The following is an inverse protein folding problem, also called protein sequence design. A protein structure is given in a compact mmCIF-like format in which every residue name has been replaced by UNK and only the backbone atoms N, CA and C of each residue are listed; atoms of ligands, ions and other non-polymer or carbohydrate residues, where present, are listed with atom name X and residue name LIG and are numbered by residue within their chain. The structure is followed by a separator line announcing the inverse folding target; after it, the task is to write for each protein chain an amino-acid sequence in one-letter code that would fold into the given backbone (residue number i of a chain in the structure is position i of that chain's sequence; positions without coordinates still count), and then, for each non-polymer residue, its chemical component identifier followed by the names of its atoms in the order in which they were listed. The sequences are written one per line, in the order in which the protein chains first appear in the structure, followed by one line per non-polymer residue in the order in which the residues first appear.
data_IF_180814553688
#
_entry.id   IF_180814553688
#
_cell.length_a   1.000
_cell.length_b   1.000
_cell.length_c   1.000
_cell.angle_alpha   90.00
_cell.angle_beta   90.00
_cell.angle_gamma   90.00
#
_symmetry.space_group_name_H-M   'P 1'
#
loop_
_entity.id
_entity.type
_entity.pdbx_description
1 polymer ?
#
# COMPACT_ATOMS: atom_id res chain seq x y z
N UNK A 1 20.93 -30.44 59.86
CA UNK A 1 21.66 -30.33 58.64
C UNK A 1 20.18 -30.51 57.31
N UNK A 2 20.23 -28.61 57.04
CA UNK A 2 19.26 -28.57 55.77
C UNK A 2 19.38 -28.92 54.55
N UNK A 3 19.60 -30.19 54.08
CA UNK A 3 19.60 -30.76 52.42
C UNK A 3 18.72 -29.41 52.31
N UNK A 4 19.51 -28.64 51.74
CA UNK A 4 18.53 -27.41 50.08
C UNK A 4 18.27 -28.66 49.23
N UNK A 5 17.08 -28.90 48.95
CA UNK A 5 16.68 -29.36 47.74
C UNK A 5 17.34 -29.06 46.27
N UNK A 6 17.89 -29.43 45.40
CA UNK A 6 19.00 -29.45 44.42
C UNK A 6 17.81 -29.49 43.13
N UNK A 7 17.00 -29.55 43.40
CA UNK A 7 15.78 -29.56 42.43
C UNK A 7 14.29 -28.81 43.09
N UNK A 8 13.62 -28.79 42.24
CA UNK A 8 12.38 -28.03 42.23
C UNK A 8 11.26 -28.80 41.38
N UNK A 9 10.36 -29.25 41.82
CA UNK A 9 9.18 -30.53 40.68
C UNK A 9 7.98 -29.49 40.82
N UNK A 10 7.11 -29.66 39.61
CA UNK A 10 5.85 -29.83 39.89
C UNK A 10 4.95 -30.62 38.20
N UNK A 11 3.80 -31.18 39.09
CA UNK A 11 2.99 -32.10 38.11
C UNK A 11 2.01 -31.07 37.02
N UNK A 12 1.86 -30.07 37.72
CA UNK A 12 0.93 -28.99 36.82
C UNK A 12 1.95 -28.50 35.73
N UNK A 13 2.19 -29.27 34.79
CA UNK A 13 2.40 -28.95 33.77
C UNK A 13 2.18 -29.09 32.50
N UNK A 14 1.84 -27.98 31.22
CA UNK A 14 1.12 -28.58 29.91
C UNK A 14 2.02 -28.05 28.61
N UNK A 15 1.78 -29.22 28.23
CA UNK A 15 2.06 -28.75 26.64
C UNK A 15 1.37 -27.89 25.67
N UNK A 16 2.27 -26.47 25.65
CA UNK A 16 1.69 -25.30 24.76
C UNK A 16 2.59 -25.17 23.03
N UNK A 17 1.88 -24.58 22.38
CA UNK A 17 2.41 -23.79 21.32
C UNK A 17 1.89 -22.71 20.83
N UNK A 18 2.49 -22.12 19.85
CA UNK A 18 1.82 -20.76 19.60
C UNK A 18 0.93 -21.30 18.06
N UNK A 19 0.05 -21.67 17.92
CA UNK A 19 -0.80 -21.71 17.13
C UNK A 19 -1.37 -20.95 15.94
N UNK A 20 -1.39 -21.33 14.82
CA UNK A 20 -1.66 -20.11 13.48
C UNK A 20 -3.29 -20.52 13.32
N UNK A 21 -3.78 -19.51 13.37
CA UNK A 21 -5.11 -18.94 13.15
C UNK A 21 -5.66 -18.45 11.84
N UNK A 22 -5.80 -19.95 11.32
CA UNK A 22 -6.28 -19.33 10.18
C UNK A 22 -7.94 -18.69 9.75
N UNK A 23 -7.68 -17.56 9.61
CA UNK A 23 -9.01 -16.93 8.37
C UNK A 23 -8.69 -16.63 7.08
N UNK A 24 -10.10 -16.49 6.83
CA UNK A 24 -10.51 -15.91 5.15
C UNK A 24 -9.89 -14.46 5.51
N UNK A 25 -9.43 -14.13 3.98
CA UNK A 25 -9.20 -12.76 3.94
C UNK A 25 -10.20 -12.30 2.99
N UNK A 26 -10.84 -13.13 2.33
CA UNK A 26 -11.65 -12.06 1.02
C UNK A 26 -13.30 -12.79 0.93
N UNK A 27 -14.34 -12.31 1.25
CA UNK A 27 -15.41 -12.81 0.77
C UNK A 27 -15.71 -13.69 -0.04
N UNK A 28 -16.25 -14.79 0.05
CA UNK A 28 -16.55 -16.01 -1.15
C UNK A 28 -17.58 -17.13 -0.70
N UNK A 29 -18.21 -18.25 -1.43
CA UNK A 29 -18.25 -19.12 -0.88
C UNK A 29 -17.46 -20.65 -1.10
N UNK A 30 -17.03 -21.31 0.02
CA UNK A 30 -16.18 -22.44 -0.06
C UNK A 30 -16.08 -23.50 -0.98
N UNK A 31 -15.46 -23.32 -2.27
CA UNK A 31 -15.21 -24.59 -3.46
C UNK A 31 -15.00 -25.79 -3.23
N UNK A 32 -13.38 -25.72 -1.76
CA UNK A 32 -12.68 -27.03 -1.79
C UNK A 32 -12.30 -27.05 -0.49
N UNK A 33 -11.99 -27.99 0.40
CA UNK A 33 -11.68 -28.08 1.73
C UNK A 33 -10.68 -29.61 1.23
N UNK A 34 -8.93 -29.03 1.47
CA UNK A 34 -8.48 -29.73 0.70
C UNK A 34 -7.23 -30.74 1.78
N UNK A 35 -7.82 -30.52 3.17
CA UNK A 35 -7.12 -30.66 4.59
C UNK A 35 -8.47 -31.20 5.23
N UNK A 36 -7.71 -32.20 6.58
CA UNK A 36 -8.76 -32.79 7.52
C UNK A 36 -8.31 -32.78 8.70
N UNK A 37 -9.03 -32.81 9.73
CA UNK A 37 -8.32 -32.65 11.45
C UNK A 37 -7.01 -33.98 11.01
N UNK A 38 -6.19 -33.39 11.92
CA UNK A 38 -5.00 -34.20 12.33
C UNK A 38 -4.13 -34.47 11.19
N UNK A 39 -4.52 -34.16 9.77
CA UNK A 39 -3.80 -33.79 8.43
C UNK A 39 -2.28 -33.16 9.16
N UNK A 40 -1.23 -33.84 8.80
CA UNK A 40 -0.17 -32.50 8.54
C UNK A 40 0.06 -31.78 7.58
N UNK A 41 0.76 -30.62 6.94
CA UNK A 41 0.58 -29.85 6.16
C UNK A 41 2.31 -28.90 6.54
N UNK A 42 2.49 -28.50 5.05
CA UNK A 42 4.09 -28.06 4.98
C UNK A 42 3.52 -25.88 5.11
N UNK A 43 4.62 -25.12 5.30
CA UNK A 43 3.66 -23.96 4.65
C UNK A 43 3.78 -23.54 3.40
N UNK A 44 3.32 -23.08 2.86
CA UNK A 44 2.51 -22.63 1.72
C UNK A 44 1.68 -23.84 0.37
N UNK A 45 1.33 -25.00 1.84
CA UNK A 45 -0.06 -25.66 1.11
C UNK A 45 -0.92 -25.47 1.12
N UNK A 46 -1.91 -25.66 0.25
CA UNK A 46 -3.10 -25.05 0.03
C UNK A 46 -4.10 -26.04 1.00
N UNK A 47 -4.92 -24.99 1.78
CA UNK A 47 -5.80 -25.78 2.52
C UNK A 47 -7.10 -25.44 2.29
N UNK A 48 -7.71 -24.54 1.56
CA UNK A 48 -9.10 -24.16 1.38
C UNK A 48 -8.92 -23.38 -0.23
N UNK A 49 -9.85 -23.82 -0.73
CA UNK A 49 -10.01 -22.85 -1.83
C UNK A 49 -11.54 -22.30 -1.75
N UNK A 50 -11.87 -20.51 -1.86
CA UNK A 50 -12.89 -19.73 -2.28
C UNK A 50 -13.18 -19.77 -3.54
N UNK A 51 -14.40 -19.56 -3.97
CA UNK A 51 -14.82 -19.46 -5.30
C UNK A 51 -14.09 -18.05 -5.81
N UNK A 52 -12.96 -17.86 -6.78
CA UNK A 52 -12.24 -16.69 -7.26
C UNK A 52 -13.30 -16.14 -8.58
N UNK A 53 -14.56 -16.69 -8.98
CA UNK A 53 -15.10 -16.10 -9.92
C UNK A 53 -15.19 -14.19 -9.77
N UNK A 54 -15.88 -13.77 -8.91
CA UNK A 54 -16.03 -12.76 -8.19
C UNK A 54 -14.83 -11.84 -8.35
N UNK A 55 -13.26 -12.15 -7.94
CA UNK A 55 -11.98 -11.39 -7.47
C UNK A 55 -11.26 -11.62 -9.13
N UNK A 56 -11.94 -12.59 -9.93
CA UNK A 56 -11.41 -12.44 -11.67
C UNK A 56 -12.15 -11.59 -11.87
N UNK A 57 -13.41 -11.22 -12.22
CA UNK A 57 -13.91 -10.16 -12.39
C UNK A 57 -13.64 -8.89 -12.29
N UNK A 58 -13.57 -8.50 -10.49
CA UNK A 58 -13.37 -7.60 -10.07
C UNK A 58 -11.64 -7.08 -10.92
N UNK A 59 -11.12 -8.04 -10.85
CA UNK A 59 -9.68 -8.09 -11.69
C UNK A 59 -9.79 -7.44 -13.23
N UNK A 60 -10.74 -8.17 -13.73
CA UNK A 60 -10.72 -7.28 -15.25
C UNK A 60 -11.60 -5.84 -15.33
N UNK A 61 -12.87 -5.79 -13.97
CA UNK A 61 -12.98 -4.23 -13.90
C UNK A 61 -11.68 -3.59 -13.65
N UNK A 62 -10.84 -3.59 -12.95
CA UNK A 62 -9.83 -2.58 -12.13
C UNK A 62 -8.74 -2.69 -13.51
N UNK A 63 -8.57 -3.51 -14.32
CA UNK A 63 -7.63 -3.78 -15.31
C UNK A 63 -8.06 -2.34 -16.71
N UNK A 64 -9.25 -2.93 -17.15
CA UNK A 64 -10.45 -1.98 -17.82
C UNK A 64 -10.04 -0.43 -17.30
N UNK A 65 -10.52 -0.12 -15.99
CA UNK A 65 -10.40 1.13 -14.96
C UNK A 65 -8.66 1.83 -15.60
N UNK A 66 -7.47 1.10 -15.45
CA UNK A 66 -6.06 1.66 -15.38
C UNK A 66 -6.20 1.64 -17.26
N UNK A 67 -6.30 0.61 -18.41
CA UNK A 67 -6.60 0.99 -19.20
C UNK A 67 -6.87 2.07 -20.18
N UNK A 68 -8.18 2.60 -19.04
CA UNK A 68 -9.28 3.57 -19.19
C UNK A 68 -8.07 5.24 -19.04
N UNK A 69 -7.42 4.99 -17.77
CA UNK A 69 -6.92 6.42 -17.46
C UNK A 69 -5.50 6.36 -18.02
N UNK A 70 -5.01 5.61 -18.62
CA UNK A 70 -3.56 5.46 -20.07
C UNK A 70 -3.98 6.20 -20.61
N UNK A 71 -5.39 5.89 -21.62
CA UNK A 71 -5.72 6.54 -22.39
C UNK A 71 -5.82 7.95 -22.29
N UNK A 72 -6.90 8.24 -21.21
CA UNK A 72 -6.88 9.54 -21.02
C UNK A 72 -5.52 10.68 -21.52
N UNK A 73 -4.29 10.00 -20.38
CA UNK A 73 -3.08 10.47 -20.10
C UNK A 73 -3.00 11.15 -21.81
N UNK A 74 -2.59 9.74 -22.33
CA UNK A 74 -2.27 10.29 -23.77
C UNK A 74 -3.07 11.02 -24.63
N UNK A 75 -4.57 10.72 -24.63
CA UNK A 75 -5.36 12.21 -24.83
C UNK A 75 -5.07 13.33 -24.91
N UNK A 76 -4.73 13.76 -23.54
CA UNK A 76 -4.08 14.89 -22.94
C UNK A 76 -3.09 15.32 -23.67
N UNK A 77 -2.55 14.60 -23.94
CA UNK A 77 -1.03 14.79 -24.38
C UNK A 77 -1.00 14.90 -26.00
N UNK A 78 -1.77 14.13 -26.73
CA UNK A 78 -1.68 14.33 -27.79
C UNK A 78 -2.48 15.49 -27.85
N UNK A 79 -3.70 16.05 -27.23
CA UNK A 79 -3.92 17.59 -27.64
C UNK A 79 -3.25 18.68 -27.27
N UNK A 80 -2.56 18.56 -26.10
CA UNK A 80 -1.07 19.18 -26.47
C UNK A 80 -0.35 19.75 -27.42
N UNK A 81 -0.05 18.58 -27.93
CA UNK A 81 0.76 18.35 -29.19
C UNK A 81 0.06 19.31 -30.10
N UNK A 82 -1.04 19.19 -30.29
CA UNK A 82 -2.39 20.06 -31.20
C UNK A 82 -2.14 21.41 -30.82
N UNK A 83 -2.58 21.71 -29.68
CA UNK A 83 -2.15 23.23 -29.30
C UNK A 83 -1.33 23.75 -29.06
N UNK A 84 -0.29 22.81 -29.56
CA UNK A 84 1.50 23.23 -29.62
C UNK A 84 1.64 23.66 -31.02
N UNK A 85 1.49 22.96 -31.94
CA UNK A 85 0.78 23.57 -33.52
C UNK A 85 0.23 24.43 -33.86
N UNK A 86 -0.87 24.61 -32.71
CA UNK A 86 -2.10 25.91 -33.27
C UNK A 86 -1.15 27.70 -33.01
N UNK A 87 -0.21 26.89 -31.96
CA UNK A 87 0.82 28.56 -31.20
C UNK A 87 1.32 28.68 -31.98
N UNK A 88 2.42 27.88 -33.34
CA UNK A 88 2.93 27.82 -34.08
C UNK A 88 2.45 28.63 -35.48
N UNK A 89 1.18 28.22 -35.73
CA UNK A 89 0.59 28.87 -36.58
C UNK A 89 -0.06 30.46 -36.47
N UNK A 90 -0.37 30.72 -34.82
CA UNK A 90 -0.86 31.86 -34.94
C UNK A 90 0.73 32.53 -34.85
N UNK A 91 2.09 32.03 -34.27
CA UNK A 91 3.62 32.70 -34.61
C UNK A 91 4.31 33.02 -36.12
N UNK A 92 3.40 32.56 -37.10
CA UNK A 92 3.38 32.94 -38.88
C UNK A 92 2.51 34.04 -38.91
N UNK A 93 1.43 34.12 -38.62
CA UNK A 93 0.52 35.38 -38.38
C UNK A 93 1.10 36.18 -38.01
N UNK A 94 1.51 36.32 -36.84
CA UNK A 94 2.71 37.58 -36.50
C UNK A 94 4.40 37.82 -37.18
N UNK A 95 4.45 36.97 -37.85
CA UNK A 95 5.56 37.17 -38.94
C UNK A 95 4.24 38.09 -40.13
N UNK A 96 3.23 37.35 -40.88
CA UNK A 96 2.82 37.94 -41.59
C UNK A 96 2.96 39.78 -41.79
N UNK A 97 2.35 39.63 -40.15
CA UNK A 97 1.13 41.21 -39.74
C UNK A 97 2.44 42.03 -39.61
N UNK A 98 3.61 41.83 -39.30
CA UNK A 98 4.97 42.58 -39.00
C UNK A 98 5.52 42.83 -40.53
N UNK A 99 5.40 41.82 -41.47
CA UNK A 99 5.63 42.39 -43.12
C UNK A 99 4.35 43.72 -43.47
N UNK A 100 3.05 43.55 -43.23
CA UNK A 100 2.32 44.24 -43.48
C UNK A 100 2.88 46.08 -42.60
N UNK A 101 3.38 45.54 -41.66
CA UNK A 101 3.99 47.55 -40.72
C UNK A 101 5.00 47.50 -41.51
N UNK A 102 5.84 46.90 -41.87
CA UNK A 102 7.11 47.14 -42.63
C UNK A 102 6.99 48.13 -44.07
N UNK A 103 5.99 47.05 -44.63
CA UNK A 103 5.35 48.15 -45.74
C UNK A 103 4.79 48.90 -45.75
N UNK A 104 4.07 49.00 -44.66
CA UNK A 104 3.43 50.54 -44.19
C UNK A 104 4.26 51.61 -43.87
N UNK A 105 5.03 51.43 -42.71
CA UNK A 105 6.29 51.82 -42.84
C UNK A 105 7.07 52.59 -44.45
N UNK A 106 7.13 52.35 -45.07
CA UNK A 106 7.93 52.08 -46.28
C UNK A 106 7.74 52.94 -47.22
N UNK A 107 5.66 52.52 -47.17
CA UNK A 107 4.97 53.62 -47.50
C UNK A 107 4.44 55.05 -47.33
N UNK A 108 4.72 54.89 -45.91
CA UNK A 108 4.86 56.31 -45.04
C UNK A 108 6.07 57.11 -45.47
N UNK A 109 6.97 56.34 -45.40
CA UNK A 109 8.44 57.22 -45.74
C UNK A 109 8.58 57.42 -46.86
N UNK A 110 7.78 57.10 -47.80
CA UNK A 110 7.74 57.41 -49.51
C UNK A 110 6.98 58.61 -49.32
N UNK A 111 5.74 58.62 -48.76
CA UNK A 111 4.87 59.68 -48.85
C UNK A 111 5.06 60.95 -48.94
N UNK A 112 5.95 60.84 -47.12
CA UNK A 112 6.28 62.09 -46.46
C UNK A 112 7.71 62.35 -47.22
N UNK A 113 8.60 62.08 -47.45
CA UNK A 113 9.53 62.41 -48.39
C UNK A 113 8.94 63.40 -49.75
N UNK A 114 7.59 62.62 -50.51
CA UNK A 114 7.22 63.07 -51.16
C UNK A 114 6.40 64.47 -50.57
N UNK A 115 5.49 64.45 -49.66
CA UNK A 115 4.71 65.43 -49.41
C UNK A 115 6.02 66.84 -48.80
N UNK A 116 7.15 66.15 -48.32
CA UNK A 116 8.15 67.55 -47.77
C UNK A 116 8.95 68.10 -49.17
N UNK A 117 9.03 67.31 -50.26
CA UNK A 117 9.78 68.06 -51.59
C UNK A 117 8.73 68.66 -52.07
N UNK A 118 7.20 68.31 -52.26
CA UNK A 118 6.36 69.05 -52.68
C UNK A 118 6.03 70.18 -51.67
N UNK A 119 6.25 70.44 -50.61
CA UNK A 119 5.96 71.39 -49.61
C UNK A 119 7.24 73.00 -50.02
N UNK A 120 8.39 71.96 -50.11
CA UNK A 120 9.24 73.23 -50.73
C UNK A 120 9.31 73.72 -51.96
N UNK A 121 8.49 73.17 -53.33
CA UNK A 121 8.85 73.61 -53.94
C UNK A 121 6.91 74.69 -54.52
N UNK A 122 6.01 74.75 -53.08
CA UNK A 122 4.65 75.60 -53.04
C UNK A 122 5.71 76.57 -52.41
N UNK A 123 6.41 76.72 -51.52
CA UNK A 123 6.95 78.09 -50.96
C UNK A 123 7.49 78.90 -51.87
N UNK A 124 8.05 77.88 -53.66
CA UNK A 124 8.69 78.65 -54.29
C UNK A 124 7.38 79.16 -55.45
N UNK A 125 6.41 78.93 -55.31
CA UNK A 125 5.67 79.24 -56.24
C UNK A 125 5.49 77.80 -57.36
N UNK A 126 6.16 76.89 -57.06
CA UNK A 126 6.25 76.08 -58.28
C UNK A 126 5.40 74.91 -58.38
N UNK A 127 4.53 74.98 -57.49
CA UNK A 127 2.98 73.97 -57.56
C UNK A 127 2.00 74.23 -57.19
N UNK A 128 0.66 73.84 -57.48
CA UNK A 128 -0.73 74.44 -57.25
C UNK A 128 -0.97 73.97 -55.76
N UNK A 129 -2.00 74.42 -55.16
CA UNK A 129 -2.55 74.17 -54.27
C UNK A 129 -3.43 72.66 -54.27
N UNK A 130 -3.68 72.87 -55.37
CA UNK A 130 -4.72 71.46 -55.57
C UNK A 130 -3.45 70.27 -55.27
N UNK A 131 -2.55 70.41 -55.84
CA UNK A 131 -0.95 69.26 -55.55
C UNK A 131 -0.90 68.96 -54.26
N UNK A 132 -0.46 70.38 -53.41
CA UNK A 132 -0.31 70.10 -51.99
C UNK A 132 -1.35 69.63 -51.65
N UNK A 133 -2.97 69.53 -51.61
CA UNK A 133 -4.04 69.03 -51.09
C UNK A 133 -3.72 67.58 -51.18
N UNK A 134 -3.14 67.46 -52.35
CA UNK A 134 -3.37 65.59 -52.80
C UNK A 134 -1.98 65.13 -51.90
N UNK A 135 -0.87 65.51 -51.92
CA UNK A 135 0.01 64.98 -51.46
C UNK A 135 -0.41 65.02 -50.01
N UNK A 136 -0.67 66.12 -49.44
CA UNK A 136 -1.44 66.04 -47.60
C UNK A 136 -2.42 64.85 -47.67
N UNK A 137 -3.18 64.84 -48.46
CA UNK A 137 -3.80 63.50 -48.23
C UNK A 137 -3.66 61.80 -48.64
N UNK A 138 -2.19 61.94 -49.73
CA UNK A 138 -1.69 61.00 -49.49
C UNK A 138 -1.29 60.35 -48.24
N UNK A 139 -0.49 61.32 -47.67
CA UNK A 139 0.30 61.03 -46.11
C UNK A 139 -0.38 61.02 -45.30
N UNK A 140 -1.47 61.27 -45.23
CA UNK A 140 -2.67 61.18 -43.74
C UNK A 140 -3.10 59.68 -44.23
N UNK A 141 -3.20 59.50 -45.89
CA UNK A 141 -3.98 57.65 -45.84
C UNK A 141 -2.68 56.82 -45.68
N UNK A 142 -1.47 57.15 -45.35
CA UNK A 142 -0.35 56.39 -45.48
C UNK A 142 0.06 56.12 -43.66
N UNK A 143 -0.65 57.55 -42.93
CA UNK A 143 -0.10 57.02 -41.40
C UNK A 143 -1.43 56.51 -40.87
N UNK A 144 -2.43 56.34 -41.73
CA UNK A 144 -3.66 55.72 -41.62
C UNK A 144 -3.89 53.88 -41.79
N UNK A 145 -2.73 53.83 -42.80
CA UNK A 145 -2.41 52.34 -43.54
C UNK A 145 -1.72 51.80 -42.31
N UNK A 146 -0.41 52.25 -41.71
CA UNK A 146 0.09 52.22 -40.63
C UNK A 146 -0.16 52.04 -39.42
N UNK A 147 -1.13 52.54 -38.90
CA UNK A 147 -2.00 52.63 -37.45
C UNK A 147 -2.84 51.20 -38.40
N UNK A 148 -3.52 51.16 -38.96
CA UNK A 148 -3.88 49.80 -39.10
C UNK A 148 -3.31 48.46 -38.96
N UNK A 149 -2.16 48.37 -39.96
CA UNK A 149 -1.23 47.47 -39.48
C UNK A 149 -0.84 47.10 -38.40
N UNK A 150 -0.28 48.14 -37.67
CA UNK A 150 -0.01 48.16 -36.22
C UNK A 150 -1.07 47.33 -34.95
N UNK A 151 -2.33 48.07 -35.62
CA UNK A 151 -3.45 46.95 -34.77
C UNK A 151 -3.60 45.49 -35.22
N UNK A 152 -3.15 45.56 -36.51
CA UNK A 152 -3.65 44.33 -36.53
C UNK A 152 -2.39 42.80 -36.51
N UNK A 153 -1.29 43.75 -36.23
CA UNK A 153 0.02 43.14 -35.55
C UNK A 153 -0.44 42.95 -33.83
N UNK A 154 -1.07 43.80 -33.34
CA UNK A 154 -0.96 43.85 -31.67
C UNK A 154 -2.43 42.78 -31.73
N UNK A 155 -3.33 42.42 -32.58
CA UNK A 155 -4.50 41.59 -32.63
C UNK A 155 -3.38 40.10 -32.99
N UNK A 156 -2.58 39.73 -33.83
CA UNK A 156 -2.00 38.92 -33.92
C UNK A 156 -1.26 38.56 -32.59
N UNK A 157 -0.67 39.22 -31.73
CA UNK A 157 0.05 38.61 -30.68
C UNK A 157 -0.97 38.34 -29.58
N UNK A 158 -2.32 39.36 -29.44
CA UNK A 158 -2.81 38.91 -28.03
C UNK A 158 -3.94 37.55 -28.87
N UNK A 159 -3.97 36.78 -30.56
CA UNK A 159 -4.44 36.03 -30.74
C UNK A 159 -3.14 34.58 -30.14
N UNK A 160 -1.95 35.01 -30.18
CA UNK A 160 -1.07 33.80 -29.88
C UNK A 160 -0.85 34.07 -28.79
N UNK A 161 -0.97 35.01 -27.58
CA UNK A 161 -1.07 34.90 -26.30
C UNK A 161 -2.11 33.98 -25.54
N UNK A 162 -3.54 34.08 -26.34
CA UNK A 162 -4.34 33.20 -25.87
C UNK A 162 -4.47 31.77 -26.31
N UNK A 163 -4.17 31.58 -27.26
CA UNK A 163 -3.46 30.47 -28.11
C UNK A 163 -2.34 29.67 -26.72
N UNK A 164 -0.99 30.32 -26.27
CA UNK A 164 -0.62 29.61 -25.40
C UNK A 164 -0.96 29.45 -24.01
N UNK A 165 -2.15 30.55 -23.47
CA UNK A 165 -2.35 30.55 -22.18
C UNK A 165 -3.37 28.88 -22.36
N UNK A 166 -4.37 28.64 -23.78
CA UNK A 166 -4.92 27.41 -23.87
C UNK A 166 -3.78 26.64 -23.89
N UNK A 167 -2.95 25.96 -24.26
CA UNK A 167 -1.50 25.09 -24.17
C UNK A 167 -1.71 24.92 -22.93
N UNK A 168 -1.00 26.31 -21.75
CA UNK A 168 -0.22 25.83 -21.06
C UNK A 168 -1.65 25.23 -19.94
N UNK A 169 -2.89 25.69 -19.91
CA UNK A 169 -4.08 24.95 -19.25
C UNK A 169 -3.89 23.77 -19.90
N UNK A 170 -3.75 23.01 -20.53
CA UNK A 170 -3.92 22.02 -20.91
C UNK A 170 -2.51 21.45 -20.81
N UNK A 171 -1.87 21.38 -20.41
CA UNK A 171 -0.50 20.95 -20.12
C UNK A 171 -0.70 20.67 -18.63
N UNK A 172 -0.89 21.54 -17.71
CA UNK A 172 -0.98 21.75 -16.40
C UNK A 172 -1.67 20.52 -15.54
N UNK A 173 -2.14 19.89 -16.52
CA UNK A 173 -3.28 18.35 -16.24
C UNK A 173 -2.15 17.66 -16.50
N UNK A 174 -1.21 17.66 -17.02
CA UNK A 174 -0.15 16.36 -16.93
C UNK A 174 1.24 17.12 -16.69
N UNK A 175 1.54 18.04 -16.48
CA UNK A 175 2.75 18.73 -15.97
C UNK A 175 3.45 18.11 -15.10
N UNK A 176 4.46 17.92 -15.12
CA UNK A 176 5.94 16.80 -14.49
C UNK A 176 5.16 15.40 -14.43
N UNK A 177 3.95 14.82 -14.79
CA UNK A 177 3.75 13.33 -15.12
C UNK A 177 4.14 13.01 -16.65
N UNK A 178 4.42 11.33 -16.13
CA UNK A 178 4.14 10.85 -17.41
C UNK A 178 3.65 9.91 -17.32
N UNK A 179 2.77 9.00 -18.52
CA UNK A 179 1.91 8.17 -18.47
C UNK A 179 1.55 6.96 -17.34
N UNK A 180 3.06 6.85 -16.39
CA UNK A 180 3.20 5.90 -15.39
C UNK A 180 2.79 6.15 -14.20
N UNK A 181 3.28 8.11 -13.93
CA UNK A 181 2.94 8.50 -12.65
C UNK A 181 1.93 9.90 -12.29
N UNK A 182 1.03 9.89 -13.16
CA UNK A 182 -0.15 10.48 -13.12
C UNK A 182 -0.97 10.09 -12.21
N UNK A 183 -1.30 10.87 -11.37
CA UNK A 183 -2.28 10.33 -10.28
C UNK A 183 -3.84 8.80 -10.20
N UNK A 184 -4.15 9.49 -11.50
CA UNK A 184 -5.27 8.35 -11.97
C UNK A 184 -5.07 6.89 -12.34
N UNK A 185 -3.42 6.75 -13.28
CA UNK A 185 -3.05 5.77 -13.20
C UNK A 185 -2.38 5.13 -12.41
N UNK A 186 -1.70 6.11 -11.17
CA UNK A 186 -1.37 5.27 -9.84
C UNK A 186 -2.89 4.37 -9.40
N UNK A 187 -3.62 5.21 -8.85
CA UNK A 187 -4.49 5.31 -8.34
C UNK A 187 -5.47 3.83 -8.70
N UNK A 188 -5.69 4.03 -10.29
CA UNK A 188 -5.92 2.67 -10.92
C UNK A 188 -4.77 1.61 -10.71
N UNK A 189 -4.16 1.89 -10.86
CA UNK A 189 -3.09 0.96 -10.67
C UNK A 189 -2.73 -0.04 -9.36
N UNK A 190 -3.09 1.03 -8.04
CA UNK A 190 -3.08 0.30 -7.31
C UNK A 190 -4.77 -0.40 -6.75
N UNK A 191 -5.36 -0.12 -7.68
CA UNK A 191 -7.00 -1.31 -7.97
C UNK A 191 -6.45 -2.32 -8.09
N UNK A 192 -6.10 -2.27 -9.17
CA UNK A 192 -5.18 -3.28 -9.69
C UNK A 192 -4.74 -4.46 -9.14
N UNK A 193 -3.69 -4.06 -8.72
CA UNK A 193 -2.84 -5.06 -7.49
C UNK A 193 -3.50 -5.33 -5.99
N UNK A 194 -4.46 -4.64 -5.89
CA UNK A 194 -5.89 -4.85 -4.67
C UNK A 194 -6.36 -5.66 -5.25
N UNK A 195 -6.67 -5.57 -6.75
CA UNK A 195 -7.54 -7.14 -7.16
C UNK A 195 -7.14 -8.09 -7.45
N UNK A 196 -5.64 -8.25 -7.77
CA UNK A 196 -4.58 -9.50 -7.95
C UNK A 196 -4.82 -10.15 -6.71
N UNK A 197 -4.35 -9.09 -5.45
CA UNK A 197 -4.15 -9.87 -4.41
C UNK A 197 -5.29 -10.48 -3.50
N UNK A 198 -6.61 -9.87 -4.14
CA UNK A 198 -7.99 -10.36 -3.47
C UNK A 198 -7.80 -11.58 -4.19
N UNK A 199 -7.92 -12.05 -5.16
CA UNK A 199 -7.73 -13.23 -6.31
C UNK A 199 -6.29 -13.96 -5.77
N UNK A 200 -5.12 -13.59 -5.81
CA UNK A 200 -4.68 -14.50 -4.39
C UNK A 200 -5.27 -14.98 -3.28
N UNK A 201 -5.50 -14.57 -2.28
CA UNK A 201 -6.39 -14.36 -1.09
C UNK A 201 -7.32 -15.37 -1.49
N UNK A 202 -8.27 -15.84 -2.40
CA UNK A 202 -8.91 -17.18 -2.50
C UNK A 202 -8.68 -18.35 -2.79
N UNK A 203 -7.01 -18.55 -2.64
CA UNK A 203 -6.41 -19.60 -2.04
C UNK A 203 -6.00 -19.36 -0.70
N UNK A 204 -6.17 -20.19 0.55
CA UNK A 204 -6.02 -19.85 2.27
C UNK A 204 -4.66 -21.42 2.06
N UNK A 205 -3.34 -20.43 2.61
CA UNK A 205 -2.65 -21.57 2.35
C UNK A 205 -1.99 -21.48 3.62
N UNK A 206 -1.32 -22.49 4.34
CA UNK A 206 -0.80 -22.87 5.88
C UNK A 206 0.55 -21.94 5.52
N UNK A 207 0.85 -21.30 6.69
CA UNK A 207 1.44 -19.68 7.42
C UNK A 207 2.76 -21.21 7.94
N UNK A 208 2.11 -21.70 8.45
CA UNK A 208 3.85 -22.76 8.74
C UNK A 208 3.68 -23.93 8.81
N UNK A 209 4.66 -24.99 8.96
CA UNK A 209 4.49 -26.31 9.06
C UNK A 209 3.94 -26.98 10.51
N UNK A 210 2.71 -27.68 10.23
CA UNK A 210 2.35 -28.02 11.33
C UNK A 210 0.65 -29.46 11.13
N UNK A 211 0.60 -29.30 12.49
CA UNK A 211 -1.02 -30.55 12.07
C UNK A 211 -2.17 -29.69 12.16
N UNK A 212 -3.22 -29.77 11.79
CA UNK A 212 -4.37 -28.68 11.47
C UNK A 212 -5.26 -29.57 12.34
N UNK A 213 -5.89 -28.42 13.29
CA UNK A 213 -6.73 -28.98 14.38
C UNK A 213 -8.29 -27.47 14.49
N UNK A 214 -9.01 -28.58 14.85
CA UNK A 214 -10.41 -27.80 14.99
C UNK A 214 -11.08 -26.61 13.17
N UNK A 215 -10.82 -27.77 11.99
CA UNK A 215 -11.13 -27.73 11.01
C UNK A 215 -12.70 -27.02 10.71
N UNK A 216 -13.27 -25.87 11.26
CA UNK A 216 -14.64 -25.21 11.15
C UNK A 216 -15.63 -24.63 10.22
N UNK A 217 -14.77 -24.84 8.62
CA UNK A 217 -15.06 -25.19 7.84
C UNK A 217 -15.25 -26.00 6.66
N UNK A 218 -16.83 -26.26 5.74
CA UNK A 218 -16.99 -27.17 5.00
C UNK A 218 -17.05 -26.50 3.74
N UNK A 219 -16.91 -27.44 2.72
CA UNK A 219 -17.48 -26.92 1.56
C UNK A 219 -18.91 -26.45 1.48
N UNK A 220 -19.04 -25.71 0.66
CA UNK A 220 -20.49 -24.96 0.41
C UNK A 220 -21.17 -23.79 1.06
N UNK A 221 -20.04 -23.41 2.40
CA UNK A 221 -19.98 -22.42 3.22
C UNK A 221 -19.84 -21.05 2.49
N UNK A 222 -20.39 -20.11 3.19
CA UNK A 222 -20.10 -18.75 2.92
C UNK A 222 -19.04 -18.40 4.20
N UNK A 223 -18.08 -17.60 3.51
CA UNK A 223 -16.89 -17.42 4.50
C UNK A 223 -16.86 -15.31 4.18
N UNK A 224 -16.48 -14.59 5.07
CA UNK A 224 -15.95 -13.18 4.86
C UNK A 224 -14.75 -13.06 5.67
N UNK A 225 -14.50 -12.03 5.47
CA UNK A 225 -13.04 -11.79 6.19
C UNK A 225 -12.63 -12.25 7.68
N UNK A 226 -11.92 -12.16 8.54
CA UNK A 226 -11.58 -12.34 9.86
C UNK A 226 -12.77 -14.03 10.25
N UNK A 227 -13.35 -14.81 9.07
CA UNK A 227 -13.89 -16.04 10.08
C UNK A 227 -12.98 -17.25 10.06
N UNK A 228 -12.94 -17.67 11.20
CA UNK A 228 -11.89 -18.50 11.41
C UNK A 228 -12.40 -19.54 10.47
N UNK A 229 -11.54 -20.20 10.02
CA UNK A 229 -11.37 -21.71 9.02
C UNK A 229 -10.74 -22.89 9.54
N UNK A 230 -9.52 -22.84 10.36
CA UNK A 230 -8.75 -24.14 11.12
C UNK A 230 -7.76 -23.24 11.68
N UNK A 231 -7.09 -23.99 12.85
CA UNK A 231 -6.09 -23.81 13.15
C UNK A 231 -5.14 -25.15 13.24
N UNK A 232 -4.12 -24.52 12.70
CA UNK A 232 -2.46 -25.30 12.63
C UNK A 232 -1.25 -25.29 13.45
N UNK A 233 -1.11 -26.41 14.19
CA UNK A 233 -0.42 -26.33 15.36
C UNK A 233 1.21 -26.67 14.61
N UNK A 234 2.04 -25.76 15.50
CA UNK A 234 3.17 -25.96 14.92
C UNK A 234 3.95 -27.57 15.91
N UNK A 235 3.75 -28.61 15.79
CA UNK A 235 4.27 -30.07 16.48
C UNK A 235 5.97 -29.76 16.94
N UNK A 236 6.48 -29.00 15.82
CA UNK A 236 8.25 -28.87 16.11
C UNK A 236 8.86 -28.02 17.40
N UNK A 237 7.57 -27.04 17.17
CA UNK A 237 8.20 -25.87 17.69
C UNK A 237 6.92 -25.77 18.93
N UNK A 238 7.13 -26.93 20.28
CA UNK A 238 6.58 -26.95 21.49
C UNK A 238 6.86 -26.01 22.49
N UNK A 239 6.29 -25.69 23.68
CA UNK A 239 6.93 -25.28 24.52
C UNK A 239 6.31 -25.93 26.09
N UNK A 240 6.39 -25.90 27.32
CA UNK A 240 5.90 -26.38 28.16
C UNK A 240 5.38 -25.44 29.30
N UNK A 241 3.90 -25.36 29.88
CA UNK A 241 4.20 -23.64 30.90
C UNK A 241 4.11 -24.98 32.23
N UNK A 242 4.85 -24.78 32.78
CA UNK A 242 5.00 -25.01 34.26
C UNK A 242 4.34 -24.49 35.48
N UNK A 243 3.41 -24.72 35.93
CA UNK A 243 2.88 -23.75 36.92
C UNK A 243 3.50 -24.22 38.08
N UNK A 244 4.36 -23.64 38.94
CA UNK A 244 5.03 -23.86 39.89
C UNK A 244 4.50 -23.09 41.28
N UNK A 245 4.60 -23.35 42.59
CA UNK A 245 3.95 -22.82 43.48
C UNK A 245 4.65 -21.47 44.17
N UNK A 246 4.66 -19.97 44.21
CA UNK A 246 5.27 -19.19 45.14
C UNK A 246 6.68 -19.61 45.39
N UNK A 247 6.21 -20.54 46.59
CA UNK A 247 7.33 -20.27 47.14
C UNK A 247 8.40 -21.68 46.31
N UNK A 248 8.46 -21.86 45.77
CA UNK A 248 9.20 -22.71 45.36
C UNK A 248 10.27 -22.15 43.95
N UNK A 249 9.62 -20.90 43.74
CA UNK A 249 10.35 -19.94 42.55
C UNK A 249 11.50 -19.31 42.88
N UNK A 250 11.81 -18.73 44.49
CA UNK A 250 13.06 -18.41 45.00
C UNK A 250 14.00 -18.33 44.27
N UNK A 251 14.64 -19.92 43.99
CA UNK A 251 15.68 -20.22 43.37
C UNK A 251 15.62 -20.37 41.42
N UNK A 252 14.63 -20.14 41.44
CA UNK A 252 14.27 -20.73 39.72
C UNK A 252 14.82 -19.72 39.00
N UNK A 253 15.77 -19.71 37.75
CA UNK A 253 16.29 -18.53 37.44
C UNK A 253 16.57 -19.18 35.83
N UNK A 254 15.89 -18.08 34.79
CA UNK A 254 16.30 -18.01 33.65
C UNK A 254 17.51 -18.69 32.78
N UNK A 255 17.16 -19.87 31.86
CA UNK A 255 18.57 -20.95 31.50
C UNK A 255 18.83 -21.70 32.08
N UNK A 256 18.05 -22.37 32.82
CA UNK A 256 18.46 -23.34 33.41
C UNK A 256 17.60 -24.65 33.65
N UNK A 257 18.22 -25.98 33.80
CA UNK A 257 18.15 -27.09 32.70
C UNK A 257 16.85 -27.72 33.45
N UNK A 258 15.99 -27.89 32.64
CA UNK A 258 14.81 -28.60 33.54
C UNK A 258 14.97 -30.04 32.33
N UNK A 259 14.12 -31.27 33.52
CA UNK A 259 13.94 -32.60 32.72
C UNK A 259 12.08 -32.41 33.12
N UNK A 260 11.72 -32.75 31.60
CA UNK A 260 10.18 -33.35 31.85
C UNK A 260 9.71 -34.55 31.72
N UNK A 261 8.68 -34.65 31.97
CA UNK A 261 8.48 -36.33 31.79
C UNK A 261 6.77 -36.44 31.68
N UNK A 262 6.35 -36.99 30.28
CA UNK A 262 4.74 -36.81 29.95
C UNK A 262 4.23 -38.07 30.12
N UNK A 263 2.88 -37.64 31.23
CA UNK A 263 2.31 -38.80 30.97
C UNK A 263 1.49 -39.36 29.74
N UNK A 264 1.93 -39.23 29.08
CA UNK A 264 1.30 -40.07 27.35
C UNK A 264 2.36 -41.17 27.84
N UNK A 265 3.97 -40.84 27.51
CA UNK A 265 4.96 -41.73 27.38
C UNK A 265 5.67 -42.76 28.73
N UNK A 266 4.88 -42.04 29.58
CA UNK A 266 5.80 -42.28 30.49
C UNK A 266 6.99 -42.31 31.37
N UNK A 267 7.48 -42.91 31.77
CA UNK A 267 9.15 -42.47 32.64
C UNK A 267 10.22 -42.99 31.66
N UNK A 268 9.72 -43.44 30.49
CA UNK A 268 10.70 -44.09 29.66
C UNK A 268 10.93 -42.92 28.98
N UNK A 269 10.54 -42.35 28.91
CA UNK A 269 10.60 -40.85 28.04
C UNK A 269 11.07 -39.39 28.13
N UNK A 270 12.16 -39.13 28.98
CA UNK A 270 12.53 -38.07 29.62
C UNK A 270 12.87 -37.38 28.85
N UNK A 271 12.22 -35.34 28.86
CA UNK A 271 12.60 -34.49 27.65
C UNK A 271 13.68 -33.93 28.37
N UNK A 272 14.33 -32.95 27.80
CA UNK A 272 15.52 -32.17 28.31
C UNK A 272 14.93 -30.54 27.92
N UNK A 273 15.01 -29.86 28.36
CA UNK A 273 14.23 -28.48 28.29
C UNK A 273 14.97 -27.10 29.01
N UNK A 274 15.22 -25.99 28.86
CA UNK A 274 15.41 -24.92 29.18
C UNK A 274 14.60 -23.55 29.96
N UNK A 275 14.39 -23.33 31.04
CA UNK A 275 13.61 -22.29 31.45
C UNK A 275 13.78 -20.71 30.52
N UNK A 276 12.97 -20.56 30.07
CA UNK A 276 12.78 -19.53 29.04
C UNK A 276 12.33 -18.19 29.48
N UNK A 277 11.60 -18.23 30.52
CA UNK A 277 11.42 -17.25 31.27
C UNK A 277 9.81 -17.29 31.96
N UNK A 278 9.49 -16.25 32.99
CA UNK A 278 8.33 -16.26 34.16
C UNK A 278 7.08 -15.88 33.52
N UNK A 279 6.00 -15.44 33.43
CA UNK A 279 5.22 -15.17 33.11
C UNK A 279 4.92 -13.88 34.05
N UNK A 280 4.57 -12.81 33.81
CA UNK A 280 4.48 -11.73 34.16
C UNK A 280 3.47 -11.31 35.23
N UNK A 281 2.35 -12.30 35.55
CA UNK A 281 1.57 -12.81 36.52
C UNK A 281 1.86 -14.35 37.11
N UNK A 282 0.25 -14.34 37.99
CA UNK A 282 -0.32 -15.73 38.27
C UNK A 282 -1.02 -16.19 37.52
N UNK A 283 -1.33 -16.94 37.06
CA UNK A 283 -3.66 -17.68 36.71
C UNK A 283 -4.18 -16.69 37.45
N UNK A 284 -4.37 -16.76 38.54
CA UNK A 284 -5.32 -15.96 39.29
C UNK A 284 -5.63 -14.35 38.94
N UNK A 285 -4.37 -13.82 38.48
CA UNK A 285 -4.42 -12.58 38.11
C UNK A 285 -4.87 -11.94 36.49
N UNK A 286 -4.73 -13.41 35.93
CA UNK A 286 -5.39 -12.91 34.44
C UNK A 286 -6.47 -13.88 34.49
N UNK A 287 -7.49 -14.50 35.52
CA UNK A 287 -8.60 -15.15 35.45
C UNK A 287 -9.78 -14.00 35.12
N UNK A 288 -10.47 -14.72 33.95
CA UNK A 288 -11.93 -13.85 33.39
C UNK A 288 -12.30 -13.85 34.63
N UNK A 289 -12.76 -14.18 36.02
CA UNK A 289 -13.55 -14.37 37.12
C UNK A 289 -12.08 -14.58 37.99
N UNK A 290 -11.65 -13.47 39.14
CA UNK A 290 -11.41 -13.91 40.10
C UNK A 290 -12.21 -14.86 41.24
N UNK A 291 -11.58 -15.47 41.78
CA UNK A 291 -12.27 -16.55 42.97
C UNK A 291 -12.34 -15.03 43.98
N UNK A 292 -13.56 -14.84 43.84
CA UNK A 292 -14.18 -13.97 45.21
C UNK A 292 -14.35 -14.86 46.35
N UNK A 293 -13.46 -14.85 47.48
CA UNK A 293 -14.30 -15.57 48.83
C UNK A 293 -15.23 -14.82 49.63
N UNK A 294 -16.99 -14.97 49.02
CA UNK A 294 -17.92 -14.66 49.45
C UNK A 294 -18.42 -14.47 50.33
N UNK A 295 -17.57 -15.12 51.76
CA UNK A 295 -17.98 -15.80 53.12
C UNK A 295 -16.87 -15.11 53.89
N UNK A 296 -16.60 -14.31 54.04
CA UNK A 296 -15.84 -13.56 55.29
C UNK A 296 -14.59 -14.15 56.04
N UNK A 297 -14.40 -15.06 55.71
CA UNK A 297 -12.87 -15.70 55.93
C UNK A 297 -12.04 -16.02 54.98
N UNK A 298 -11.04 -15.01 55.05
CA UNK A 298 -9.69 -14.75 53.91
C UNK A 298 -8.66 -15.95 54.49
N UNK A 299 -8.13 -16.52 53.65
CA UNK A 299 -7.54 -17.96 53.63
C UNK A 299 -6.47 -17.62 52.38
N UNK A 300 -5.20 -17.24 53.08
CA UNK A 300 -4.30 -17.06 51.66
C UNK A 300 -4.19 -18.46 51.11
N UNK A 301 -4.44 -18.26 49.89
CA UNK A 301 -3.78 -19.15 48.90
C UNK A 301 -3.13 -19.11 48.09
N UNK A 302 -1.55 -20.25 47.89
CA UNK A 302 -0.94 -20.12 47.54
C UNK A 302 -0.78 -19.89 46.07
N UNK A 303 -0.61 -18.40 45.62
CA UNK A 303 -0.31 -18.65 43.80
C UNK A 303 0.62 -19.56 43.26
N UNK A 304 -0.10 -20.09 41.86
CA UNK A 304 1.24 -20.63 41.10
C UNK A 304 1.37 -19.24 39.89
N UNK A 305 2.64 -19.35 39.69
CA UNK A 305 3.46 -18.51 38.68
C UNK A 305 3.77 -19.35 37.41
N UNK A 306 3.36 -19.78 36.53
CA UNK A 306 3.92 -19.97 34.82
C UNK A 306 5.10 -20.08 34.97
N UNK A 307 6.11 -21.04 34.33
CA UNK A 307 7.32 -21.13 34.13
C UNK A 307 7.67 -21.72 32.58
N UNK A 308 7.42 -20.58 31.59
CA UNK A 308 7.86 -21.30 30.15
C UNK A 308 9.18 -22.24 29.85
N UNK A 309 8.92 -23.02 29.45
CA UNK A 309 9.90 -23.98 29.20
C UNK A 309 10.52 -24.35 27.88
N UNK A 310 11.57 -24.13 27.57
CA UNK A 310 11.69 -24.51 25.51
C UNK A 310 12.25 -26.03 25.97
N UNK A 311 11.61 -26.93 24.87
CA UNK A 311 11.74 -28.59 24.82
C UNK A 311 12.56 -28.13 23.54
N UNK A 312 13.66 -29.41 23.80
CA UNK A 312 14.72 -30.16 22.74
C UNK A 312 13.82 -30.31 21.13
N UNK A 313 14.08 -29.84 20.33
CA UNK A 313 13.29 -30.16 19.02
C UNK A 313 13.84 -31.38 18.44
N UNK A 314 15.18 -31.99 18.54
CA UNK A 314 15.19 -33.52 18.47
C UNK A 314 14.99 -34.91 19.56
N UNK A 315 14.28 -34.36 20.85
CA UNK A 315 13.49 -35.46 21.09
C UNK A 315 12.37 -34.68 21.25
N UNK A 316 11.30 -34.02 20.79
CA UNK A 316 10.27 -34.07 19.86
C UNK A 316 10.05 -34.94 18.73
N UNK A 317 10.64 -34.60 17.48
CA UNK A 317 11.19 -35.52 16.53
C UNK A 317 11.08 -36.71 16.69
N UNK A 318 11.66 -37.60 17.56
CA UNK A 318 11.89 -38.69 18.02
C UNK A 318 10.51 -39.70 18.79
N UNK A 319 10.29 -38.76 19.73
CA UNK A 319 8.62 -38.78 20.87
C UNK A 319 7.56 -37.67 20.54
N UNK A 320 7.29 -37.82 19.25
CA UNK A 320 6.37 -36.32 19.40
C UNK A 320 5.45 -35.96 20.42
N UNK A 321 5.05 -35.05 20.96
CA UNK A 321 4.29 -34.52 21.38
C UNK A 321 2.73 -33.89 21.66
N UNK A 322 1.52 -33.09 21.99
CA UNK A 322 0.76 -33.25 21.47
C UNK A 322 0.47 -31.46 22.40
N UNK A 323 -0.14 -30.90 22.13
CA UNK A 323 -0.62 -29.92 22.76
C UNK A 323 -1.74 -30.12 23.90
N UNK A 324 -1.83 -29.49 24.74
CA UNK A 324 -2.62 -30.10 25.94
C UNK A 324 -2.37 -31.05 26.82
N UNK A 325 -0.97 -32.00 26.60
CA UNK A 325 -0.48 -33.15 27.14
C UNK A 325 -0.40 -32.56 28.65
N UNK A 326 -0.52 -33.55 29.55
CA UNK A 326 0.27 -33.04 31.29
C UNK A 326 1.74 -33.72 30.96
N UNK A 327 2.40 -33.10 32.04
CA UNK A 327 3.81 -33.23 32.50
C UNK A 327 4.15 -33.16 33.35
N UNK A 328 5.69 -33.84 34.16
CA UNK A 328 5.95 -33.56 35.47
C UNK A 328 7.38 -32.75 34.86
N UNK A 329 7.35 -31.27 35.68
CA UNK A 329 8.65 -30.78 35.18
C UNK A 329 9.48 -30.38 36.47
N UNK A 330 11.03 -31.26 36.17
CA UNK A 330 11.70 -30.85 37.67
C UNK A 330 12.73 -29.85 37.16
N UNK A 331 13.22 -28.91 37.82
CA UNK A 331 14.03 -27.68 37.48
C UNK A 331 15.27 -28.14 38.55
N UNK A 332 16.32 -27.89 37.51
CA UNK A 332 17.84 -27.92 38.66
C UNK A 332 18.52 -26.95 39.02
N UNK A 333 18.00 -26.75 40.01
CA UNK A 333 18.71 -25.67 40.89
C UNK A 333 20.18 -25.19 40.83
N UNK A 334 21.44 -26.07 40.74
CA UNK A 334 22.83 -26.48 40.64
C UNK A 334 23.30 -25.95 39.32
N UNK A 335 22.61 -25.15 38.67
CA UNK A 335 23.17 -24.48 37.18
C UNK A 335 22.87 -23.23 37.00
#
# INVERSE_FOLDING_TARGET
MYFASRSVSTDNAYVGADTAQITSMVNGQVTEVLVKDTQQVKQGDVLVRIDPRDAKIALVQAQAELAKAKRQYNQTSANSQSLNSQVSVRADEIASAQAQVKKAEADLAKAQADYERRRKLSETGAISKEEMSSAQTVLDTARASLTLAQAGLSQAEANRKAAQSTLAANEALIRGATERSTPDVLIAQARVEQAMLDLERTEVHAPLDGVVSRRNVQVGQRVAPGNSLMVVVPVAQLYVDANFKESQLAKVRTGQAVELISDFYGDEVVYHGKVLGFSGGTGAAFALIPAQNATGNWIKVVQRLPVRIALDPKELAQHPLRVGLSMNATVDLTR
#
